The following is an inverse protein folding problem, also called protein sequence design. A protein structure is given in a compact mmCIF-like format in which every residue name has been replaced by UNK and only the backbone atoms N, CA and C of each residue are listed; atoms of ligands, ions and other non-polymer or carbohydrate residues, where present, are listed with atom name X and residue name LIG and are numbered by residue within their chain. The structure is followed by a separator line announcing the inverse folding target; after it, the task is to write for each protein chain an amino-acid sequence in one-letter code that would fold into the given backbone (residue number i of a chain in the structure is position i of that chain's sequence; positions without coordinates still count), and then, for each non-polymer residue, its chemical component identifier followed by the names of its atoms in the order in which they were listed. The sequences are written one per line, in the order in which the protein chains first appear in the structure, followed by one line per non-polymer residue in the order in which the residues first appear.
data_IF_486353678413
#
_entry.id   IF_486353678413
#
_cell.length_a   1.000
_cell.length_b   1.000
_cell.length_c   1.000
_cell.angle_alpha   90.00
_cell.angle_beta   90.00
_cell.angle_gamma   90.00
#
_symmetry.space_group_name_H-M   'P 1'
#
loop_
_entity.id
_entity.type
_entity.pdbx_description
1 polymer ?
#
# COMPACT_ATOMS: atom_id res chain seq x y z
N UNK A 1 3.58 57.13 22.73
CA UNK A 1 2.23 57.98 22.26
C UNK A 1 1.29 57.89 23.90
N UNK A 2 0.98 59.14 23.82
CA UNK A 2 -0.19 59.58 25.08
C UNK A 2 -1.56 59.38 25.33
N UNK A 3 -1.92 58.39 25.13
CA UNK A 3 -3.24 57.89 25.53
C UNK A 3 -4.28 58.75 26.39
N UNK A 4 -4.80 59.98 25.95
CA UNK A 4 -5.68 60.55 27.08
C UNK A 4 -7.16 60.06 26.75
N UNK A 5 -7.91 59.80 28.06
CA UNK A 5 -9.86 59.32 27.75
C UNK A 5 -10.44 60.14 27.47
N UNK A 6 -10.95 60.85 26.15
CA UNK A 6 -11.87 61.46 26.21
C UNK A 6 -13.08 61.87 27.50
N UNK A 7 -13.46 62.73 27.78
CA UNK A 7 -14.45 62.44 29.16
C UNK A 7 -15.62 63.51 28.03
N UNK A 8 -16.49 62.77 28.47
CA UNK A 8 -18.07 63.54 27.60
C UNK A 8 -18.78 63.80 29.20
N UNK A 9 -19.52 65.37 28.69
CA UNK A 9 -20.37 65.65 29.74
C UNK A 9 -21.37 65.47 29.63
N UNK A 10 -22.32 64.91 28.46
CA UNK A 10 -23.47 64.53 28.80
C UNK A 10 -23.75 62.60 27.99
N UNK A 11 -24.61 62.21 28.29
CA UNK A 11 -24.54 60.37 27.91
C UNK A 11 -25.37 60.97 26.13
N UNK A 12 -25.43 61.55 25.65
CA UNK A 12 -25.80 62.29 24.39
C UNK A 12 -24.68 62.91 23.33
N UNK A 13 -23.69 63.42 23.72
CA UNK A 13 -22.66 63.54 23.02
C UNK A 13 -21.53 62.08 23.38
N UNK A 14 -21.32 61.18 24.08
CA UNK A 14 -21.31 59.87 24.13
C UNK A 14 -21.80 59.06 22.90
N UNK A 15 -22.99 58.50 22.62
CA UNK A 15 -23.58 58.19 22.19
C UNK A 15 -23.56 58.89 20.21
N UNK A 16 -23.20 60.20 20.31
CA UNK A 16 -22.95 60.96 18.71
C UNK A 16 -21.82 60.51 18.22
N UNK A 17 -20.45 60.49 19.53
CA UNK A 17 -19.39 59.89 19.14
C UNK A 17 -19.34 58.53 18.59
N UNK A 18 -19.54 58.20 19.20
CA UNK A 18 -19.84 56.58 19.16
C UNK A 18 -20.07 56.28 17.42
N UNK A 19 -21.35 56.90 17.03
CA UNK A 19 -22.26 57.13 15.92
C UNK A 19 -21.15 57.74 14.47
N UNK A 20 -20.43 58.80 14.99
CA UNK A 20 -19.64 59.46 14.18
C UNK A 20 -18.16 58.21 14.16
N UNK A 21 -17.70 57.64 14.86
CA UNK A 21 -16.80 56.62 14.95
C UNK A 21 -16.85 55.31 14.45
N UNK A 22 -17.98 54.84 14.23
CA UNK A 22 -18.60 54.08 13.61
C UNK A 22 -19.19 54.28 12.36
N UNK A 23 -19.41 55.16 11.42
CA UNK A 23 -19.08 55.49 10.35
C UNK A 23 -17.78 56.02 10.00
N UNK A 24 -16.86 56.48 10.76
CA UNK A 24 -15.41 56.29 10.39
C UNK A 24 -14.99 55.56 9.88
N UNK A 25 -15.32 54.53 10.51
CA UNK A 25 -14.93 53.11 10.67
C UNK A 25 -15.91 52.05 9.55
N UNK A 26 -16.56 52.99 8.69
CA UNK A 26 -17.64 51.78 8.09
C UNK A 26 -16.86 51.15 7.09
N UNK A 27 -15.89 50.95 6.96
CA UNK A 27 -15.10 50.31 6.05
C UNK A 27 -15.99 49.42 5.16
N UNK A 28 -16.66 48.73 5.67
CA UNK A 28 -17.63 47.86 5.38
C UNK A 28 -18.46 47.92 3.81
N UNK A 29 -18.65 49.53 3.58
CA UNK A 29 -18.86 49.53 1.85
C UNK A 29 -17.94 49.50 0.83
N UNK A 30 -16.58 49.65 1.21
CA UNK A 30 -15.49 49.72 0.39
C UNK A 30 -14.84 48.46 0.23
N UNK A 31 -15.27 47.58 1.20
CA UNK A 31 -14.74 45.96 1.21
C UNK A 31 -15.93 45.45 0.23
N UNK A 32 -16.98 45.49 -0.06
CA UNK A 32 -18.07 45.06 -0.82
C UNK A 32 -17.72 45.22 -2.20
N UNK A 33 -16.87 46.31 -2.76
CA UNK A 33 -16.33 46.64 -3.66
C UNK A 33 -15.19 46.14 -4.63
N UNK A 34 -14.25 45.52 -3.19
CA UNK A 34 -12.87 44.83 -4.40
C UNK A 34 -13.94 43.19 -4.92
N UNK A 35 -13.99 43.74 -6.15
CA UNK A 35 -13.76 42.71 -6.96
C UNK A 35 -12.98 41.37 -6.70
N UNK A 36 -13.99 40.42 -6.69
CA UNK A 36 -13.26 39.00 -6.95
C UNK A 36 -12.66 38.83 -7.78
N UNK A 37 -11.19 39.10 -7.79
CA UNK A 37 -10.25 38.73 -8.97
C UNK A 37 -10.27 37.44 -9.15
N UNK A 38 -11.11 36.83 -10.30
CA UNK A 38 -10.63 35.44 -10.68
C UNK A 38 -9.60 35.17 -10.27
N UNK A 39 -9.11 33.39 -9.79
CA UNK A 39 -8.33 32.93 -9.53
C UNK A 39 -7.40 33.17 -11.12
N UNK A 40 -5.96 33.34 -11.12
CA UNK A 40 -5.79 33.72 -12.69
C UNK A 40 -5.62 31.77 -13.16
N UNK A 41 -6.00 32.01 -14.39
CA UNK A 41 -5.87 30.05 -14.49
C UNK A 41 -4.80 29.66 -14.50
N UNK A 42 -4.56 28.64 -13.62
CA UNK A 42 -3.54 27.92 -13.45
C UNK A 42 -3.09 27.46 -14.68
N UNK A 43 -1.75 27.66 -15.28
CA UNK A 43 -1.26 27.21 -16.63
C UNK A 43 -1.15 25.77 -16.51
N UNK A 44 -1.67 25.44 -17.13
CA UNK A 44 -1.98 23.67 -17.48
C UNK A 44 -0.40 23.23 -17.35
N UNK A 45 0.03 22.61 -16.67
CA UNK A 45 1.37 22.08 -16.75
C UNK A 45 1.83 22.05 -18.08
N UNK A 46 2.77 22.54 -19.04
CA UNK A 46 3.01 21.77 -20.43
C UNK A 46 3.43 20.69 -20.40
N UNK A 47 2.51 19.42 -20.71
CA UNK A 47 2.67 18.11 -21.00
C UNK A 47 3.75 18.18 -21.55
N UNK A 48 4.97 18.21 -21.50
CA UNK A 48 6.11 17.70 -21.84
C UNK A 48 5.77 16.38 -22.20
N UNK A 49 5.48 16.14 -23.48
CA UNK A 49 5.16 14.92 -24.62
C UNK A 49 6.71 14.17 -23.68
N UNK A 50 6.70 13.23 -22.96
CA UNK A 50 8.07 12.17 -22.53
C UNK A 50 8.20 11.76 -23.88
N UNK A 51 9.40 12.70 -24.57
CA UNK A 51 9.94 11.88 -25.52
C UNK A 51 10.03 10.51 -25.21
N UNK A 52 9.80 9.32 -25.71
CA UNK A 52 10.06 8.18 -25.09
C UNK A 52 11.37 7.96 -25.46
N UNK A 53 12.34 8.29 -24.63
CA UNK A 53 13.76 7.95 -24.16
C UNK A 53 13.25 6.04 -24.23
N UNK A 54 13.93 5.74 -25.09
CA UNK A 54 13.83 4.12 -25.31
C UNK A 54 13.54 3.58 -23.83
N UNK A 55 12.29 2.63 -23.98
CA UNK A 55 11.84 2.43 -22.89
C UNK A 55 13.36 1.11 -21.85
N UNK A 56 13.03 1.53 -20.85
CA UNK A 56 14.61 1.24 -20.04
C UNK A 56 15.33 -0.49 -20.21
N UNK A 57 16.09 -0.19 -20.43
CA UNK A 57 16.79 -1.95 -21.03
C UNK A 57 16.25 -2.82 -20.35
N UNK A 58 15.71 -2.96 -19.31
CA UNK A 58 15.30 -4.10 -18.25
C UNK A 58 13.49 -4.30 -19.23
N UNK A 59 13.09 -3.61 -19.52
CA UNK A 59 11.93 -3.10 -20.63
C UNK A 59 11.62 -3.90 -21.85
N UNK A 60 13.34 -3.36 -22.35
CA UNK A 60 13.72 -3.78 -24.09
C UNK A 60 13.84 -5.43 -24.21
N UNK A 61 14.48 -5.44 -22.86
CA UNK A 61 14.77 -6.93 -23.02
C UNK A 61 14.48 -7.84 -22.08
N UNK A 62 13.52 -9.21 -22.29
CA UNK A 62 13.34 -10.24 -20.87
C UNK A 62 14.04 -10.39 -20.41
N UNK A 63 14.52 -9.55 -20.06
CA UNK A 63 16.01 -9.77 -18.31
C UNK A 63 14.61 -10.01 -17.61
N UNK A 64 14.63 -12.10 -17.46
CA UNK A 64 13.82 -12.00 -16.24
C UNK A 64 14.93 -12.12 -15.05
N UNK A 65 14.86 -10.74 -14.36
CA UNK A 65 15.81 -10.06 -13.30
C UNK A 65 16.07 -11.88 -12.15
N UNK A 66 15.61 -12.82 -12.19
CA UNK A 66 15.88 -14.02 -11.30
C UNK A 66 16.03 -14.87 -11.73
N UNK A 67 16.42 -14.92 -13.29
CA UNK A 67 16.87 -16.00 -13.79
C UNK A 67 18.08 -16.97 -13.59
N UNK A 68 18.81 -15.80 -13.21
CA UNK A 68 20.01 -16.76 -12.90
C UNK A 68 20.29 -17.08 -11.63
N UNK A 69 19.39 -16.67 -10.60
CA UNK A 69 19.15 -16.73 -9.19
C UNK A 69 18.56 -18.33 -9.27
N UNK A 70 17.25 -18.58 -10.21
CA UNK A 70 16.29 -20.16 -10.48
C UNK A 70 17.24 -20.68 -10.69
N UNK A 71 17.71 -20.41 -11.68
CA UNK A 71 18.75 -21.74 -12.66
C UNK A 71 20.22 -21.90 -11.07
N UNK A 72 20.55 -21.10 -10.37
CA UNK A 72 21.63 -21.43 -9.44
C UNK A 72 20.87 -22.23 -8.17
N UNK A 73 19.81 -22.03 -8.24
CA UNK A 73 19.05 -22.81 -7.22
C UNK A 73 18.76 -23.93 -7.71
N UNK A 74 18.08 -23.76 -9.26
CA UNK A 74 18.03 -25.50 -9.63
C UNK A 74 19.05 -26.29 -9.64
N UNK A 75 20.71 -25.64 -10.04
CA UNK A 75 21.82 -26.39 -9.66
C UNK A 75 21.79 -27.54 -8.89
N UNK A 76 21.45 -26.71 -7.68
CA UNK A 76 21.62 -27.48 -6.22
C UNK A 76 20.18 -28.33 -5.86
N UNK A 77 20.61 -29.63 -5.84
CA UNK A 77 19.24 -30.48 -5.34
C UNK A 77 18.46 -29.98 -4.22
N UNK A 78 17.35 -29.37 -4.92
CA UNK A 78 16.12 -28.83 -3.67
C UNK A 78 15.12 -29.87 -3.51
N UNK A 79 15.91 -30.10 -1.73
CA UNK A 79 15.20 -30.38 -0.68
C UNK A 79 13.61 -30.94 -0.51
N UNK A 80 13.17 -29.56 -0.43
CA UNK A 80 12.11 -28.86 -0.52
C UNK A 80 11.16 -29.26 -1.37
N UNK A 81 11.79 -29.01 -2.41
CA UNK A 81 10.55 -29.50 -3.79
C UNK A 81 10.14 -31.18 -3.78
N UNK A 82 11.30 -31.71 -4.38
CA UNK A 82 11.73 -33.21 -3.49
C UNK A 82 10.52 -33.69 -2.37
N UNK A 83 10.98 -33.17 -1.32
CA UNK A 83 10.08 -33.72 -0.56
C UNK A 83 8.42 -33.09 -0.37
N UNK A 84 8.38 -31.93 -0.95
CA UNK A 84 6.79 -31.54 -1.53
C UNK A 84 6.04 -32.51 -2.53
N UNK A 85 6.90 -32.69 -3.56
CA UNK A 85 6.57 -33.81 -4.85
C UNK A 85 5.72 -35.42 -3.94
N UNK A 86 6.99 -36.05 -3.08
CA UNK A 86 6.59 -37.41 -2.47
C UNK A 86 5.71 -37.00 -1.72
N UNK A 87 5.65 -35.87 -0.75
CA UNK A 87 4.04 -35.78 0.27
C UNK A 87 2.80 -35.37 -0.64
N UNK A 88 3.09 -34.83 -1.95
CA UNK A 88 1.71 -35.10 -3.12
C UNK A 88 1.27 -36.10 -3.34
N UNK A 89 2.57 -37.38 -3.79
CA UNK A 89 2.20 -38.52 -3.93
C UNK A 89 1.28 -39.54 -2.78
N UNK A 90 1.90 -39.14 -1.45
CA UNK A 90 1.51 -40.12 -0.18
C UNK A 90 0.09 -39.00 0.07
N UNK A 91 -0.47 -38.33 -0.14
CA UNK A 91 -1.44 -37.50 -0.22
C UNK A 91 -2.66 -37.77 -1.52
N UNK A 92 -2.02 -38.35 -2.26
CA UNK A 92 -3.13 -39.18 -3.47
C UNK A 92 -2.92 -37.76 -4.38
N UNK A 93 -2.75 -36.71 -4.26
CA UNK A 93 -2.46 -35.47 -5.29
C UNK A 93 -1.26 -35.33 -6.20
N UNK A 94 -1.69 -35.00 -7.34
CA UNK A 94 -0.81 -34.88 -8.33
C UNK A 94 -0.14 -33.23 -7.86
N UNK A 95 1.02 -32.89 -7.99
CA UNK A 95 1.92 -31.76 -7.89
C UNK A 95 1.46 -31.11 -8.81
N UNK A 96 0.87 -30.95 -10.05
CA UNK A 96 0.24 -29.71 -10.86
C UNK A 96 -0.86 -29.48 -10.59
N UNK A 97 -1.53 -30.13 -9.94
CA UNK A 97 -2.65 -29.83 -9.46
C UNK A 97 -2.80 -29.01 -7.87
N UNK A 98 -1.81 -29.30 -7.02
CA UNK A 98 -1.67 -28.37 -5.99
C UNK A 98 -0.87 -26.65 -6.51
N UNK A 99 0.20 -27.10 -7.12
CA UNK A 99 0.68 -25.68 -7.79
C UNK A 99 -0.14 -24.79 -8.54
N UNK A 100 -0.86 -25.22 -9.29
CA UNK A 100 -2.07 -24.76 -10.51
C UNK A 100 -3.21 -24.03 -9.28
N UNK A 101 -4.04 -22.88 -10.87
CA UNK A 101 -4.72 -21.95 -10.05
C UNK A 101 -5.62 -22.23 -9.25
N UNK A 102 -6.16 -23.52 -8.95
CA UNK A 102 -7.31 -24.09 -8.77
C UNK A 102 -7.63 -23.91 -7.07
N UNK A 103 -8.79 -23.10 -6.37
CA UNK A 103 -8.50 -23.16 -4.99
C UNK A 103 -10.03 -23.68 -4.91
N UNK A 104 -10.16 -25.01 -5.48
CA UNK A 104 -11.36 -26.28 -4.76
C UNK A 104 -10.89 -25.93 -3.41
N UNK A 105 -11.98 -25.59 -2.19
CA UNK A 105 -11.40 -26.46 -0.93
C UNK A 105 -10.56 -27.21 -0.57
N UNK A 106 -10.70 -28.42 -0.62
CA UNK A 106 -9.63 -30.38 -0.64
C UNK A 106 -8.44 -29.63 -1.17
N UNK A 107 -7.96 -29.04 -2.25
CA UNK A 107 -6.76 -28.62 -2.61
C UNK A 107 -6.27 -27.45 -2.22
N UNK A 108 -7.02 -26.68 -1.53
CA UNK A 108 -6.42 -25.49 -1.09
C UNK A 108 -5.74 -25.96 0.15
N UNK A 109 -6.63 -26.83 0.94
CA UNK A 109 -6.23 -27.61 2.55
C UNK A 109 -4.85 -28.29 2.45
N UNK A 110 -4.82 -28.69 1.28
CA UNK A 110 -3.85 -29.99 1.11
C UNK A 110 -2.29 -28.59 0.76
N UNK A 111 -2.64 -28.14 0.31
CA UNK A 111 -1.29 -26.74 -0.41
C UNK A 111 -0.98 -26.14 1.09
N UNK A 112 -2.20 -25.47 1.90
CA UNK A 112 -2.06 -25.04 3.26
C UNK A 112 -0.84 -26.12 4.04
N UNK A 113 -1.33 -27.32 4.50
CA UNK A 113 -0.67 -28.31 4.88
C UNK A 113 1.15 -28.21 4.47
N UNK A 114 0.93 -28.33 3.20
CA UNK A 114 2.46 -28.71 2.80
C UNK A 114 3.37 -27.48 2.62
N UNK A 115 2.96 -26.01 2.68
CA UNK A 115 3.41 -24.83 3.27
C UNK A 115 3.84 -24.81 4.35
N UNK A 116 2.92 -25.13 5.57
CA UNK A 116 3.39 -25.09 6.61
C UNK A 116 4.42 -26.15 7.38
N UNK A 117 4.46 -27.73 6.26
CA UNK A 117 5.23 -28.66 6.47
C UNK A 117 6.53 -27.57 6.06
N UNK A 118 6.43 -27.49 4.99
CA UNK A 118 8.20 -27.01 4.02
C UNK A 118 8.68 -25.71 5.14
N UNK A 119 7.92 -24.88 5.29
CA UNK A 119 8.01 -23.84 6.74
C UNK A 119 9.13 -24.74 7.69
N UNK A 120 8.24 -25.25 8.48
CA UNK A 120 8.88 -26.11 9.55
C UNK A 120 10.46 -27.13 9.62
N UNK A 121 10.38 -27.64 8.32
CA UNK A 121 11.40 -28.65 8.09
C UNK A 121 12.46 -28.11 7.95
N UNK A 122 12.33 -26.92 6.65
CA UNK A 122 13.32 -26.86 5.95
C UNK A 122 13.95 -24.73 6.46
N UNK A 123 13.12 -24.35 6.93
CA UNK A 123 13.15 -22.64 7.52
C UNK A 123 13.67 -22.15 6.30
N UNK A 124 12.60 -22.17 5.04
CA UNK A 124 12.85 -21.26 3.96
C UNK A 124 11.98 -19.54 4.34
N UNK A 125 12.64 -18.70 3.40
CA UNK A 125 11.80 -17.78 3.31
C UNK A 125 10.39 -17.68 3.13
N UNK A 126 9.55 -16.99 3.47
CA UNK A 126 8.10 -16.96 2.92
C UNK A 126 8.15 -17.12 1.33
N UNK A 127 8.78 -15.92 0.89
CA UNK A 127 8.86 -15.81 -0.29
C UNK A 127 9.74 -16.81 -0.97
N UNK A 128 10.17 -17.43 -0.73
CA UNK A 128 10.77 -19.13 -1.68
C UNK A 128 9.80 -19.96 -1.51
N UNK A 129 9.06 -19.94 -0.60
CA UNK A 129 8.38 -21.38 -0.43
C UNK A 129 6.98 -20.57 -1.31
N UNK A 130 6.65 -19.32 -1.18
CA UNK A 130 5.40 -19.00 -2.70
C UNK A 130 5.90 -19.22 -3.95
N UNK A 131 7.20 -18.81 -4.59
CA UNK A 131 7.75 -19.34 -5.62
C UNK A 131 8.17 -20.61 -5.55
N UNK A 132 8.03 -21.47 -4.62
CA UNK A 132 8.09 -23.06 -5.25
C UNK A 132 6.10 -23.43 -5.82
N UNK A 133 5.46 -23.09 -4.92
CA UNK A 133 4.10 -23.18 -5.28
C UNK A 133 3.36 -22.16 -6.31
N UNK A 134 4.21 -22.29 -7.49
CA UNK A 134 3.47 -21.19 -8.84
C UNK A 134 3.99 -20.07 -8.13
N UNK A 135 4.60 -19.09 -7.93
CA UNK A 135 4.80 -17.83 -7.89
C UNK A 135 3.47 -17.46 -6.83
N UNK A 136 3.13 -17.35 -5.81
CA UNK A 136 2.63 -17.27 -4.53
C UNK A 136 3.09 -16.17 -4.15
N UNK A 137 2.29 -14.89 -3.26
CA UNK A 137 2.51 -13.83 -2.61
C UNK A 137 3.42 -14.74 -1.19
N UNK A 138 3.95 -13.77 -0.89
CA UNK A 138 4.77 -14.24 0.64
C UNK A 138 3.66 -14.60 1.96
N UNK A 139 2.34 -13.18 1.54
CA UNK A 139 1.28 -13.13 2.17
C UNK A 139 0.33 -13.82 2.37
N UNK A 140 0.30 -15.09 1.21
CA UNK A 140 -0.53 -16.29 0.99
C UNK A 140 0.26 -17.36 2.25
N UNK A 141 1.30 -17.38 1.97
CA UNK A 141 2.50 -18.25 2.51
C UNK A 141 2.13 -18.08 4.29
N UNK A 142 2.19 -17.04 4.48
CA UNK A 142 1.71 -16.53 6.00
C UNK A 142 0.35 -17.03 6.25
N UNK A 143 -0.44 -16.72 5.52
CA UNK A 143 -2.10 -16.78 5.61
C UNK A 143 -2.34 -18.30 6.10
N UNK A 144 -1.30 -19.50 4.91
CA UNK A 144 -1.31 -20.69 5.10
C UNK A 144 -0.71 -20.98 6.21
N UNK A 145 0.30 -21.04 6.84
CA UNK A 145 0.81 -21.06 8.32
C UNK A 145 -0.13 -21.02 8.74
N UNK A 146 -0.69 -19.85 9.80
CA UNK A 146 -1.62 -19.04 10.51
C UNK A 146 -3.02 -20.09 10.66
N UNK A 147 -3.16 -20.33 9.39
CA UNK A 147 -4.72 -21.07 9.14
C UNK A 147 -4.01 -22.56 9.40
N UNK A 148 -3.51 -23.23 9.33
CA UNK A 148 -2.71 -24.39 9.51
C UNK A 148 -2.89 -24.76 11.42
N UNK A 149 -2.01 -23.99 11.59
CA UNK A 149 -1.33 -23.87 13.23
C UNK A 149 -2.96 -23.22 13.94
N UNK A 150 -3.76 -23.09 13.45
CA UNK A 150 -5.44 -22.54 14.14
C UNK A 150 -6.02 -23.96 14.03
N UNK A 151 -5.66 -24.80 12.92
CA UNK A 151 -6.82 -25.83 12.91
C UNK A 151 -5.95 -27.36 13.48
N UNK A 152 -4.76 -27.05 13.88
CA UNK A 152 -3.91 -27.95 14.25
C UNK A 152 -3.81 -27.83 16.12
N UNK A 153 -4.50 -28.23 16.87
CA UNK A 153 -4.20 -27.72 18.22
C UNK A 153 -2.76 -28.26 18.29
N UNK A 154 -1.63 -27.74 18.35
CA UNK A 154 -0.44 -28.02 18.81
C UNK A 154 -0.37 -29.05 20.21
N UNK A 155 0.07 -30.12 20.42
CA UNK A 155 -0.06 -31.12 21.23
C UNK A 155 1.15 -30.32 22.29
N UNK A 156 0.50 -29.37 23.52
CA UNK A 156 1.11 -28.85 24.11
C UNK A 156 2.60 -29.48 24.83
N UNK A 157 3.54 -29.00 24.77
CA UNK A 157 4.69 -29.64 24.94
C UNK A 157 5.28 -28.82 26.74
#
# INVERSE_FOLDING_TARGET
MQIEATRFQSQAEMVAEARARRKRFEIAGRLAAMKKIAPLPTPEPEKERITLSPLPLWSQFGLNFDAHVVEWHLRRANPALTYVKDRCNELGWTFSTIVGPQRRRPVVRVRQKLMWEVSEKFNLSLPQIGRMFGGRDHTTVLHAIRKVEADTPRAAA
#
